data_IF_207296920321
#
_entry.id   IF_207296920321
#
_cell.length_a   1.000
_cell.length_b   1.000
_cell.length_c   1.000
_cell.angle_alpha   90.00
_cell.angle_beta   90.00
_cell.angle_gamma   90.00
#
_symmetry.space_group_name_H-M   'P 1'
#
loop_
_entity.id
_entity.type
_entity.pdbx_description
1 polymer ?
#
# COMPACT_ATOMS: atom_id res chain seq x y z
N UNK A 1 43.40 -21.96 15.73
CA UNK A 1 44.48 -21.71 14.60
C UNK A 1 44.39 -20.14 14.97
N UNK A 2 45.61 -19.18 15.23
CA UNK A 2 47.06 -19.08 15.08
C UNK A 2 47.39 -19.14 16.50
N UNK A 3 48.79 -20.21 16.74
CA UNK A 3 49.57 -19.85 17.67
C UNK A 3 51.26 -19.20 17.32
N UNK A 4 51.31 -18.78 18.65
CA UNK A 4 52.72 -17.96 18.74
C UNK A 4 53.33 -17.63 20.02
N UNK A 5 54.03 -18.25 20.36
CA UNK A 5 55.51 -18.24 21.02
C UNK A 5 55.52 -17.22 22.35
N UNK A 6 55.18 -17.41 23.49
CA UNK A 6 56.80 -18.08 24.39
C UNK A 6 58.11 -16.77 23.73
N UNK A 7 58.34 -16.01 24.91
CA UNK A 7 59.80 -15.58 25.05
C UNK A 7 59.88 -15.48 26.56
N UNK A 8 60.62 -16.26 27.43
CA UNK A 8 60.89 -16.35 28.86
C UNK A 8 62.24 -15.00 28.98
N UNK A 9 62.35 -14.19 29.73
CA UNK A 9 63.56 -13.14 29.78
C UNK A 9 63.37 -12.36 31.21
N UNK A 10 64.06 -13.01 32.52
CA UNK A 10 64.54 -12.40 33.29
C UNK A 10 64.61 -11.41 34.32
N UNK A 11 64.09 -11.91 35.57
CA UNK A 11 64.25 -11.18 36.55
C UNK A 11 64.91 -10.96 37.07
N UNK A 12 65.30 -9.33 37.11
CA UNK A 12 66.05 -8.48 37.98
C UNK A 12 65.26 -7.50 38.84
N UNK A 13 64.76 -8.04 40.30
CA UNK A 13 64.71 -7.76 41.58
C UNK A 13 65.51 -6.77 42.23
N UNK A 14 65.49 -5.28 41.82
CA UNK A 14 65.64 -4.28 42.19
C UNK A 14 65.00 -3.68 43.16
N UNK A 15 65.40 -3.87 44.21
CA UNK A 15 64.43 -3.73 45.81
C UNK A 15 64.79 -1.85 46.03
N UNK A 16 64.35 -1.26 44.89
CA UNK A 16 63.84 0.15 45.60
C UNK A 16 63.01 0.32 46.48
N UNK A 17 63.79 0.52 47.94
CA UNK A 17 62.96 1.14 49.18
C UNK A 17 62.05 2.46 48.42
N UNK A 18 60.74 2.41 48.12
CA UNK A 18 60.54 3.94 48.19
C UNK A 18 60.74 4.08 49.55
N UNK A 19 60.90 5.45 49.61
CA UNK A 19 61.47 6.48 51.20
C UNK A 19 59.91 6.91 50.73
N UNK A 20 59.45 6.20 51.96
CA UNK A 20 58.28 6.70 52.19
C UNK A 20 58.66 8.49 52.29
N UNK A 21 57.69 9.20 51.17
CA UNK A 21 57.54 10.53 51.69
C UNK A 21 56.94 11.38 52.53
N UNK A 22 57.37 11.09 53.96
CA UNK A 22 56.15 11.36 54.95
C UNK A 22 56.21 13.20 54.99
N UNK A 23 55.04 13.68 53.97
CA UNK A 23 55.06 14.69 54.04
C UNK A 23 54.71 15.74 53.09
N UNK A 24 54.33 15.07 51.87
CA UNK A 24 53.63 15.36 50.48
C UNK A 24 52.01 15.69 50.68
N UNK A 25 51.68 14.69 51.25
CA UNK A 25 50.02 14.98 51.40
C UNK A 25 49.57 16.45 52.28
N UNK A 26 50.61 17.62 52.78
CA UNK A 26 49.70 18.67 52.91
C UNK A 26 50.08 19.91 51.77
N UNK A 27 51.31 19.25 50.79
CA UNK A 27 51.34 20.27 50.09
C UNK A 27 50.03 19.92 48.73
N UNK A 28 49.93 18.47 48.71
CA UNK A 28 48.39 17.89 47.50
C UNK A 28 47.31 19.06 48.67
N UNK A 29 47.42 18.83 49.46
CA UNK A 29 46.01 19.32 50.33
C UNK A 29 46.27 20.51 49.84
N UNK A 30 47.02 21.57 49.95
CA UNK A 30 46.73 23.29 50.15
C UNK A 30 46.74 23.27 48.57
N UNK A 31 47.41 22.59 47.59
CA UNK A 31 47.02 22.51 46.14
C UNK A 31 45.59 22.41 45.89
N UNK A 32 45.01 21.50 46.10
CA UNK A 32 43.67 21.33 45.99
C UNK A 32 43.03 21.91 46.46
N UNK A 33 43.25 22.88 47.87
CA UNK A 33 42.15 24.21 47.87
C UNK A 33 42.42 24.91 47.33
N UNK A 34 43.93 25.56 46.99
CA UNK A 34 43.66 26.54 45.83
C UNK A 34 43.14 26.57 44.90
N UNK A 35 42.99 25.37 44.29
CA UNK A 35 42.27 24.81 42.98
C UNK A 35 40.95 24.88 43.09
N UNK A 36 40.62 24.56 44.04
CA UNK A 36 39.07 24.81 44.64
C UNK A 36 39.04 26.22 44.46
N UNK A 37 39.45 26.96 45.33
CA UNK A 37 39.52 28.32 45.36
C UNK A 37 39.50 29.12 43.95
N UNK A 38 40.55 28.83 43.87
CA UNK A 38 40.31 29.10 41.77
C UNK A 38 39.32 28.58 40.58
N UNK A 39 38.54 28.01 41.10
CA UNK A 39 37.62 26.76 40.71
C UNK A 39 37.78 26.23 39.66
N UNK A 40 39.05 25.49 39.74
CA UNK A 40 39.79 24.59 38.67
C UNK A 40 39.33 23.22 39.50
N UNK A 41 38.02 23.04 39.58
CA UNK A 41 37.73 21.53 40.74
C UNK A 41 38.42 20.40 40.03
N UNK A 42 38.14 20.29 38.87
CA UNK A 42 39.43 18.98 38.02
C UNK A 42 40.38 18.71 38.83
N UNK A 43 41.59 19.63 39.24
CA UNK A 43 42.78 19.50 39.97
C UNK A 43 42.46 19.26 40.92
N UNK A 44 41.26 20.22 41.57
CA UNK A 44 40.89 20.01 43.07
C UNK A 44 41.05 18.61 43.53
N UNK A 45 40.15 18.14 42.52
CA UNK A 45 39.55 16.55 42.55
C UNK A 45 41.00 16.00 42.88
N UNK A 46 41.88 15.85 41.52
CA UNK A 46 42.94 14.95 41.21
C UNK A 46 44.27 15.42 42.62
N UNK A 47 44.26 16.60 43.26
CA UNK A 47 45.10 16.95 44.60
C UNK A 47 44.45 16.18 45.75
N UNK A 48 43.34 16.49 45.74
CA UNK A 48 42.56 15.94 47.26
C UNK A 48 42.37 14.51 46.92
N UNK A 49 42.23 13.62 45.85
CA UNK A 49 42.77 12.43 45.62
C UNK A 49 44.12 11.84 46.35
N UNK A 50 45.00 12.53 45.99
CA UNK A 50 46.35 12.53 45.83
C UNK A 50 46.46 12.56 48.01
N UNK A 51 46.26 13.11 48.62
CA UNK A 51 46.68 14.10 49.71
C UNK A 51 45.50 13.08 50.43
N UNK A 52 44.29 12.19 50.05
CA UNK A 52 43.63 11.34 50.71
C UNK A 52 44.33 10.07 50.54
N UNK A 53 45.19 9.53 49.51
CA UNK A 53 45.83 8.60 49.33
C UNK A 53 47.23 8.58 50.34
N UNK A 54 47.65 9.69 50.38
CA UNK A 54 48.68 9.38 51.68
C UNK A 54 47.99 9.88 52.67
N UNK A 55 47.27 9.98 53.32
CA UNK A 55 46.37 10.02 54.74
C UNK A 55 45.19 10.54 54.73
N UNK A 56 44.18 9.56 54.93
CA UNK A 56 43.34 8.96 54.86
C UNK A 56 42.15 9.86 56.26
N UNK A 57 43.22 9.89 57.42
CA UNK A 57 42.17 11.02 58.77
C UNK A 57 42.36 12.09 58.87
N UNK A 58 41.16 12.41 59.27
CA UNK A 58 40.46 13.49 59.77
C UNK A 58 39.94 13.87 61.45
N UNK A 59 41.39 13.19 61.82
CA UNK A 59 41.11 13.24 63.52
C UNK A 59 40.50 14.41 63.83
N UNK A 60 39.65 14.53 64.96
CA UNK A 60 39.74 15.88 65.63
C UNK A 60 40.91 16.11 66.70
N UNK A 61 41.51 17.03 66.46
CA UNK A 61 42.46 17.25 67.56
C UNK A 61 44.25 16.90 66.72
N UNK A 62 44.05 16.46 65.42
CA UNK A 62 45.19 16.40 64.55
C UNK A 62 45.76 17.69 64.87
N UNK A 63 46.94 18.27 64.99
CA UNK A 63 47.62 19.28 65.18
C UNK A 63 46.72 20.37 64.18
N UNK A 64 47.04 21.77 64.52
CA UNK A 64 46.29 22.87 63.73
C UNK A 64 47.60 22.84 62.47
N UNK A 65 47.32 22.25 61.64
CA UNK A 65 48.53 23.34 60.26
C UNK A 65 48.35 24.44 59.92
N UNK A 66 49.16 25.40 60.79
CA UNK A 66 48.99 26.83 60.07
C UNK A 66 48.06 27.90 60.30
N UNK A 67 46.54 26.84 61.25
CA UNK A 67 46.21 27.77 62.32
C UNK A 67 45.09 27.31 61.59
N UNK A 68 44.78 26.32 60.34
CA UNK A 68 43.54 25.66 59.77
C UNK A 68 43.23 23.91 59.87
N UNK A 69 42.22 23.93 60.02
CA UNK A 69 42.02 22.25 59.99
C UNK A 69 42.12 21.57 58.86
N UNK A 70 42.17 20.42 58.28
CA UNK A 70 42.66 19.49 57.61
C UNK A 70 41.27 18.62 57.49
N UNK A 71 40.92 18.81 56.44
CA UNK A 71 38.98 18.42 55.91
C UNK A 71 39.29 18.14 54.19
N UNK A 72 40.14 17.50 53.82
CA UNK A 72 40.49 16.82 52.47
C UNK A 72 38.60 16.63 51.74
N UNK A 73 38.40 15.58 52.39
CA UNK A 73 36.88 14.97 52.04
C UNK A 73 35.91 15.91 52.16
N UNK A 74 35.86 17.07 52.98
CA UNK A 74 34.83 18.48 52.45
C UNK A 74 34.68 19.18 51.20
N UNK A 75 36.17 19.31 50.90
CA UNK A 75 36.70 19.81 49.84
C UNK A 75 36.74 18.96 48.80
N UNK A 76 36.84 17.79 48.53
CA UNK A 76 36.75 16.96 47.81
C UNK A 76 35.15 16.53 47.02
N UNK A 77 33.92 16.69 48.18
CA UNK A 77 32.88 16.40 48.14
C UNK A 77 32.60 17.38 47.51
N UNK A 78 32.88 18.76 47.77
CA UNK A 78 32.42 20.40 47.82
C UNK A 78 32.94 20.10 46.11
N UNK A 79 34.32 19.97 45.74
CA UNK A 79 34.95 19.91 44.13
C UNK A 79 33.79 18.85 43.43
N UNK A 80 33.43 17.90 43.88
CA UNK A 80 32.92 17.23 43.10
C UNK A 80 31.42 16.74 42.85
N UNK A 81 30.70 18.00 43.38
CA UNK A 81 29.64 18.46 43.55
C UNK A 81 29.59 19.10 42.09
N UNK A 82 30.42 20.19 42.21
CA UNK A 82 30.84 21.52 40.98
C UNK A 82 30.86 20.86 39.80
N UNK A 83 31.36 19.64 40.09
CA UNK A 83 31.79 18.92 38.65
C UNK A 83 30.30 18.06 37.86
N UNK A 84 29.30 18.32 38.94
CA UNK A 84 28.04 17.49 38.62
C UNK A 84 28.12 16.07 39.19
N UNK A 85 29.39 15.60 39.95
CA UNK A 85 29.62 14.43 39.89
C UNK A 85 28.61 13.88 41.94
N UNK A 86 27.64 14.09 41.77
CA UNK A 86 26.40 14.15 42.51
C UNK A 86 26.54 12.88 43.68
N UNK A 87 26.85 11.69 42.97
CA UNK A 87 26.86 10.34 43.64
C UNK A 87 27.97 10.21 44.55
N UNK A 88 29.07 10.40 44.17
CA UNK A 88 30.58 10.88 44.69
C UNK A 88 31.06 11.71 45.58
N UNK A 89 30.57 12.50 45.30
CA UNK A 89 30.12 14.06 46.20
C UNK A 89 29.57 13.64 47.59
N UNK A 90 28.15 12.90 47.42
CA UNK A 90 27.15 12.56 48.74
C UNK A 90 28.35 11.57 49.74
N UNK A 91 29.11 10.81 48.73
CA UNK A 91 29.95 9.70 49.41
C UNK A 91 31.19 10.44 50.42
N UNK A 92 31.36 11.46 49.74
CA UNK A 92 33.02 11.82 50.56
C UNK A 92 31.82 12.84 51.51
N UNK A 93 30.74 13.63 51.55
CA UNK A 93 29.87 14.33 52.54
C UNK A 93 29.99 14.23 53.60
N UNK A 94 28.97 12.78 53.77
CA UNK A 94 29.15 11.24 54.67
C UNK A 94 30.13 11.04 55.09
N UNK A 95 31.53 10.49 54.52
CA UNK A 95 32.48 10.50 55.17
C UNK A 95 32.94 11.49 55.82
N UNK A 96 33.08 12.92 55.72
CA UNK A 96 33.53 14.06 56.34
C UNK A 96 32.87 14.53 57.45
N UNK A 97 31.29 13.86 57.86
CA UNK A 97 30.47 14.54 58.89
C UNK A 97 30.65 13.52 59.49
N UNK A 98 30.90 11.88 59.29
CA UNK A 98 31.18 10.47 60.21
C UNK A 98 32.87 10.96 61.13
N UNK A 99 33.09 11.12 59.93
CA UNK A 99 34.92 11.59 61.54
C UNK A 99 34.75 12.84 62.03
N UNK A 100 33.66 13.67 62.08
CA UNK A 100 32.95 14.44 63.02
C UNK A 100 34.52 16.04 62.89
N UNK A 101 35.06 15.91 61.95
CA UNK A 101 35.66 16.85 61.89
C UNK A 101 35.80 18.64 61.29
N UNK A 102 35.02 18.36 60.24
CA UNK A 102 33.92 19.62 59.48
C UNK A 102 32.65 20.19 60.69
N UNK A 103 31.94 19.32 61.48
CA UNK A 103 30.63 19.36 62.52
C UNK A 103 30.96 21.40 63.47
N UNK A 104 31.92 21.51 63.61
CA UNK A 104 32.48 22.09 64.49
C UNK A 104 33.09 23.36 63.72
N UNK A 105 33.04 23.92 62.23
CA UNK A 105 33.37 24.78 61.65
C UNK A 105 32.52 25.76 60.70
N UNK A 106 32.81 26.55 60.14
CA UNK A 106 31.73 27.12 58.95
C UNK A 106 31.18 26.14 58.15
N UNK A 107 32.27 25.85 57.62
CA UNK A 107 31.68 24.85 56.32
C UNK A 107 31.06 23.46 56.34
N UNK A 108 30.90 23.53 57.63
CA UNK A 108 29.59 22.71 57.91
C UNK A 108 28.35 22.54 57.29
N UNK A 109 27.99 24.17 57.60
CA UNK A 109 26.75 24.78 57.15
C UNK A 109 26.57 24.75 55.26
N UNK A 110 27.80 25.29 54.62
CA UNK A 110 28.16 25.16 53.24
C UNK A 110 28.06 23.43 52.47
N UNK A 111 28.79 22.55 53.34
CA UNK A 111 28.36 20.88 53.11
C UNK A 111 27.20 20.51 53.12
N UNK A 112 25.98 20.92 54.50
CA UNK A 112 24.57 20.66 54.14
C UNK A 112 23.75 20.74 53.11
N UNK A 113 24.23 22.68 52.56
CA UNK A 113 23.63 23.38 51.49
C UNK A 113 24.23 22.32 50.20
N UNK A 114 25.19 21.84 50.04
CA UNK A 114 25.66 21.46 48.78
C UNK A 114 25.35 19.59 48.57
N UNK A 115 25.07 19.04 49.99
CA UNK A 115 24.24 17.59 49.75
C UNK A 115 22.81 17.60 49.78
N UNK A 116 22.37 18.76 50.09
CA UNK A 116 20.66 19.02 49.74
C UNK A 116 20.78 19.53 48.42
N UNK A 117 21.69 19.94 47.99
CA UNK A 117 21.62 20.33 46.63
C UNK A 117 21.91 19.64 45.42
N UNK A 118 22.95 18.25 46.02
CA UNK A 118 23.32 16.87 45.20
C UNK A 118 21.97 16.25 45.10
N UNK A 119 21.32 15.80 46.25
CA UNK A 119 20.34 14.61 46.73
C UNK A 119 19.15 15.49 45.74
N UNK A 120 18.56 16.85 45.46
CA UNK A 120 17.60 17.31 44.65
C UNK A 120 17.88 17.00 43.35
N UNK A 121 19.03 17.21 42.67
CA UNK A 121 19.89 16.95 41.22
C UNK A 121 19.42 15.60 41.20
N UNK A 122 19.73 14.50 42.12
CA UNK A 122 19.57 12.95 41.70
C UNK A 122 18.41 12.75 41.74
N UNK A 123 17.41 13.38 42.57
CA UNK A 123 15.79 13.14 42.68
C UNK A 123 15.15 13.44 41.05
N UNK A 124 15.70 14.79 40.67
CA UNK A 124 15.23 15.24 39.42
C UNK A 124 15.80 14.39 38.31
N UNK A 125 17.21 14.23 38.45
CA UNK A 125 17.98 13.03 37.02
C UNK A 125 16.80 11.84 37.09
N UNK A 126 16.49 10.97 38.25
CA UNK A 126 15.85 9.61 38.23
C UNK A 126 14.16 9.79 37.85
N UNK A 127 13.75 11.20 38.22
CA UNK A 127 12.58 11.60 37.72
C UNK A 127 11.90 11.46 36.36
N UNK A 128 13.48 12.51 35.92
CA UNK A 128 13.69 12.56 34.39
C UNK A 128 13.74 11.12 34.28
N UNK A 129 14.42 10.45 34.22
CA UNK A 129 14.93 8.87 33.33
C UNK A 129 13.53 8.31 33.54
N UNK A 130 12.95 8.00 34.54
CA UNK A 130 11.11 7.31 34.76
C UNK A 130 10.45 7.57 33.50
N UNK A 131 10.47 9.08 33.42
CA UNK A 131 9.44 9.91 32.34
C UNK A 131 9.72 9.49 30.91
N UNK A 132 11.20 9.65 30.67
CA UNK A 132 11.63 9.14 29.29
C UNK A 132 11.69 7.92 29.06
N UNK A 133 11.67 6.80 29.76
CA UNK A 133 11.62 5.51 29.50
C UNK A 133 10.02 4.86 29.65
N UNK A 134 9.36 5.54 30.05
CA UNK A 134 8.17 5.61 29.69
C UNK A 134 7.16 5.92 28.69
N UNK A 135 8.06 7.21 28.23
CA UNK A 135 7.64 7.59 26.69
C UNK A 135 7.96 6.66 26.00
N UNK A 136 9.55 6.27 25.69
CA UNK A 136 10.45 5.50 25.06
C UNK A 136 9.12 3.83 25.29
N UNK A 137 8.75 3.66 26.02
CA UNK A 137 7.68 2.62 25.73
C UNK A 137 6.41 2.97 25.15
N UNK A 138 6.09 3.83 25.71
CA UNK A 138 4.49 4.48 25.01
C UNK A 138 4.71 4.23 23.35
N UNK A 139 5.74 4.80 22.71
CA UNK A 139 6.13 4.80 21.31
C UNK A 139 6.32 3.70 20.92
N UNK A 140 7.01 2.44 21.68
CA UNK A 140 7.02 1.30 21.51
C UNK A 140 5.95 0.46 21.24
N UNK A 141 4.49 0.71 21.75
CA UNK A 141 3.37 0.54 21.81
C UNK A 141 2.69 1.19 20.66
N UNK A 142 2.36 1.93 20.62
CA UNK A 142 2.10 2.40 18.98
C UNK A 142 2.96 2.22 18.17
N UNK A 143 4.38 1.48 17.62
CA UNK A 143 4.86 0.87 16.91
C UNK A 143 4.25 -0.02 16.85
N UNK A 144 4.12 -0.70 17.70
CA UNK A 144 3.39 -2.14 17.26
C UNK A 144 2.33 -2.56 17.10
N UNK A 145 1.20 -1.27 17.33
CA UNK A 145 0.25 -1.19 17.07
C UNK A 145 0.24 -1.25 15.19
N UNK A 146 0.82 -0.02 14.50
CA UNK A 146 1.06 0.40 13.34
C UNK A 146 1.59 -0.67 12.76
N UNK A 147 2.58 -1.43 13.48
CA UNK A 147 3.62 -2.82 12.61
C UNK A 147 2.20 -4.15 12.67
N UNK A 148 0.98 -3.85 13.31
CA UNK A 148 -0.18 -5.05 12.89
C UNK A 148 -0.49 -4.54 11.89
N UNK A 149 -1.32 -3.58 11.73
CA UNK A 149 -2.02 -3.16 10.32
C UNK A 149 -1.31 -3.16 9.40
N UNK A 150 0.45 -3.18 9.36
CA UNK A 150 1.36 -3.26 8.37
C UNK A 150 1.26 -4.64 7.39
N UNK A 151 1.05 -6.00 8.70
CA UNK A 151 0.63 -6.62 7.37
C UNK A 151 -0.56 -7.69 7.64
N UNK A 152 -1.47 -6.60 7.46
CA UNK A 152 -2.74 -6.98 6.86
C UNK A 152 -2.67 -6.95 5.68
N UNK A 153 -3.20 -8.28 4.87
CA UNK A 153 -3.09 -7.90 3.30
C UNK A 153 -3.47 -6.69 2.08
N UNK A 154 -5.14 -6.78 3.43
CA UNK A 154 -5.49 -5.91 2.30
C UNK A 154 -5.38 -4.28 2.15
N UNK A 155 -3.95 -4.08 3.55
CA UNK A 155 -3.60 -2.68 3.26
C UNK A 155 -2.41 -2.86 2.37
N UNK A 156 -1.98 -3.28 1.73
CA UNK A 156 -0.59 -3.87 1.30
C UNK A 156 -0.52 -3.09 0.19
N UNK A 157 -0.98 -2.70 -0.90
CA UNK A 157 -1.05 -1.93 -1.78
C UNK A 157 -1.49 0.13 -1.46
N UNK A 158 -2.18 -0.16 -0.63
CA UNK A 158 -2.48 0.88 0.14
C UNK A 158 -1.51 1.36 1.27
N UNK A 159 -0.71 0.68 1.57
CA UNK A 159 0.98 1.15 2.21
C UNK A 159 1.48 2.18 1.45
N UNK A 160 2.15 1.64 -0.07
CA UNK A 160 2.87 2.52 -0.70
C UNK A 160 2.21 3.50 -1.68
N UNK A 161 0.75 3.26 -1.92
CA UNK A 161 -0.04 4.52 -2.47
C UNK A 161 -0.44 5.79 -1.60
N UNK A 162 -0.35 6.87 -2.05
CA UNK A 162 -1.52 7.89 -1.82
C UNK A 162 -0.17 8.89 -1.32
N UNK A 163 -0.71 10.21 -0.58
CA UNK A 163 0.28 11.73 -0.66
C UNK A 163 -0.20 12.03 0.98
N UNK A 164 0.55 12.03 1.89
CA UNK A 164 1.45 10.85 2.23
C UNK A 164 1.11 9.26 2.08
N UNK A 165 2.15 8.64 1.68
CA UNK A 165 1.91 7.02 1.70
C UNK A 165 2.16 6.81 3.32
N UNK A 166 1.21 5.46 3.47
CA UNK A 166 1.99 5.06 5.15
C UNK A 166 3.21 4.66 5.73
N UNK A 167 3.66 4.26 4.15
CA UNK A 167 5.32 4.03 4.23
C UNK A 167 6.19 5.20 4.72
N UNK A 168 5.48 6.13 3.96
CA UNK A 168 6.36 7.39 4.63
C UNK A 168 6.67 8.09 5.84
N UNK A 169 5.08 7.76 6.31
CA UNK A 169 4.52 8.08 7.41
C UNK A 169 5.36 7.21 8.47
N UNK A 170 5.50 5.92 8.82
CA UNK A 170 6.12 5.27 9.15
C UNK A 170 7.63 5.74 9.24
N UNK A 171 8.26 5.64 8.08
CA UNK A 171 9.79 5.67 8.01
C UNK A 171 9.60 7.29 8.95
N UNK A 172 9.10 8.37 9.06
CA UNK A 172 9.16 9.47 9.50
C UNK A 172 9.34 9.17 11.16
N UNK A 173 8.02 8.70 11.60
CA UNK A 173 8.00 8.11 12.68
C UNK A 173 9.28 7.32 13.56
N UNK A 174 9.22 6.07 12.56
CA UNK A 174 10.79 5.74 12.72
C UNK A 174 12.20 6.00 12.95
N UNK A 175 12.36 7.00 12.09
CA UNK A 175 13.63 8.12 12.10
C UNK A 175 13.44 9.37 13.82
N UNK A 176 12.11 9.41 14.34
CA UNK A 176 12.11 10.15 15.41
C UNK A 176 12.38 8.98 16.15
N UNK A 177 11.84 7.90 16.78
CA UNK A 177 11.92 7.02 17.48
C UNK A 177 13.41 6.46 17.96
N UNK A 178 13.99 6.16 16.69
CA UNK A 178 15.41 6.02 16.85
C UNK A 178 16.47 7.00 17.61
N UNK A 179 16.27 8.58 17.57
CA UNK A 179 16.71 9.43 17.64
C UNK A 179 16.37 10.06 19.26
N UNK A 180 14.63 9.37 19.90
CA UNK A 180 14.57 9.12 21.06
C UNK A 180 15.21 8.50 21.91
N UNK A 181 15.40 6.99 21.72
CA UNK A 181 16.09 5.71 21.81
C UNK A 181 17.68 6.72 22.00
N UNK A 182 18.60 7.02 21.03
CA UNK A 182 19.77 7.36 21.19
C UNK A 182 20.21 8.60 22.60
N UNK A 183 19.25 9.59 22.25
CA UNK A 183 19.02 10.53 23.31
C UNK A 183 18.66 10.25 24.93
N UNK A 184 17.88 9.51 24.89
CA UNK A 184 17.60 8.47 26.23
C UNK A 184 19.32 7.68 26.73
N UNK A 185 19.60 6.91 25.94
CA UNK A 185 20.84 6.11 25.95
C UNK A 185 21.95 6.59 26.36
N UNK A 186 22.15 8.12 25.76
CA UNK A 186 23.06 9.01 25.65
C UNK A 186 23.06 10.14 27.36
N UNK A 187 21.72 10.45 27.68
CA UNK A 187 21.15 10.98 28.68
C UNK A 187 21.27 9.48 30.06
N UNK A 188 21.11 8.53 30.14
CA UNK A 188 21.53 7.44 30.88
C UNK A 188 22.77 7.53 31.43
N UNK A 189 24.00 7.53 30.32
CA UNK A 189 25.17 7.23 30.45
C UNK A 189 26.17 8.74 31.18
N UNK A 190 25.21 9.49 30.84
CA UNK A 190 26.01 11.19 31.27
C UNK A 190 25.45 11.68 32.38
N UNK A 191 24.20 11.32 33.08
CA UNK A 191 23.77 11.67 34.27
C UNK A 191 22.72 13.08 33.65
N UNK A 192 22.57 13.23 32.42
CA UNK A 192 22.24 14.36 31.40
C UNK A 192 20.71 15.12 31.91
N UNK A 193 20.17 15.84 32.55
CA UNK A 193 19.14 15.85 32.51
C UNK A 193 18.10 16.68 31.45
N UNK A 194 19.15 17.35 30.35
CA UNK A 194 18.74 17.76 29.13
C UNK A 194 18.02 16.65 28.22
N UNK A 195 19.16 15.92 28.42
CA UNK A 195 19.29 14.80 27.18
C UNK A 195 17.74 14.15 27.59
N UNK A 196 18.16 13.71 28.80
CA UNK A 196 16.88 12.91 29.29
C UNK A 196 15.11 13.36 29.16
N UNK A 197 15.26 14.60 29.68
CA UNK A 197 14.04 15.72 28.88
C UNK A 197 13.60 15.65 27.48
N UNK A 198 14.93 15.84 26.75
CA UNK A 198 14.46 15.80 25.12
C UNK A 198 14.59 14.39 24.55
N UNK A 199 14.85 13.44 25.17
CA UNK A 199 14.36 12.19 24.82
C UNK A 199 13.21 11.66 25.01
N UNK A 200 12.69 11.99 26.46
CA UNK A 200 10.72 11.98 26.26
C UNK A 200 9.85 12.98 25.48
N UNK A 201 10.16 13.92 24.75
CA UNK A 201 9.71 14.58 24.21
C UNK A 201 9.80 14.34 22.75
N UNK A 202 11.08 13.68 22.37
CA UNK A 202 10.84 13.23 20.67
C UNK A 202 10.30 11.44 20.62
N UNK A 203 10.21 10.79 21.82
CA UNK A 203 9.26 9.69 22.40
C UNK A 203 8.08 10.06 22.35
N UNK A 204 7.50 11.18 22.82
CA UNK A 204 5.96 11.47 22.40
C UNK A 204 5.84 11.90 21.36
N UNK A 205 6.75 12.99 20.75
CA UNK A 205 6.29 12.86 19.32
C UNK A 205 6.46 12.11 18.41
N UNK A 206 7.43 11.10 18.76
CA UNK A 206 6.93 9.64 17.86
C UNK A 206 5.70 8.42 18.02
N UNK A 207 5.62 8.84 19.35
CA UNK A 207 4.28 7.89 19.50
C UNK A 207 3.25 8.23 18.87
N UNK A 208 2.79 10.14 18.81
CA UNK A 208 1.68 10.56 18.18
C UNK A 208 2.13 10.10 16.44
N UNK A 209 2.81 10.56 16.38
CA UNK A 209 3.42 9.98 14.84
C UNK A 209 2.76 8.27 14.42
N UNK A 210 2.96 7.53 15.38
CA UNK A 210 2.65 6.40 15.09
C UNK A 210 1.39 6.13 15.14
N UNK A 211 0.54 6.99 16.26
CA UNK A 211 -0.91 7.12 15.90
C UNK A 211 -1.35 7.46 14.85
N UNK A 212 -1.50 8.63 14.68
CA UNK A 212 -1.71 9.60 13.21
C UNK A 212 -1.60 8.46 11.65
N UNK A 213 -0.67 7.63 12.03
CA UNK A 213 0.26 6.94 10.43
C UNK A 213 -1.12 5.68 11.01
N UNK A 214 -1.49 5.20 12.09
CA UNK A 214 -2.30 3.78 12.53
C UNK A 214 -3.83 4.38 12.23
N UNK A 215 -4.07 5.58 12.61
CA UNK A 215 -5.49 6.22 12.40
C UNK A 215 -5.71 6.36 10.88
N UNK A 216 -4.57 6.99 10.09
CA UNK A 216 -4.33 7.07 8.52
C UNK A 216 -4.94 5.23 7.81
N UNK A 217 -3.97 4.82 8.32
CA UNK A 217 -3.93 3.06 7.81
C UNK A 217 -5.77 2.25 7.94
N UNK A 218 -5.87 2.65 9.15
CA UNK A 218 -7.44 2.43 9.30
C UNK A 218 -8.58 2.69 9.22
N UNK A 219 -8.59 3.91 8.61
CA UNK A 219 -9.17 4.84 7.83
C UNK A 219 -9.27 4.38 6.31
N UNK A 220 -7.89 3.88 5.38
CA UNK A 220 -7.98 3.39 4.46
C UNK A 220 -8.59 2.10 4.61
N UNK A 221 -8.24 1.43 5.05
CA UNK A 221 -9.15 -0.05 5.53
C UNK A 221 -10.71 0.19 5.52
N UNK A 222 -11.20 1.14 6.08
CA UNK A 222 -12.53 1.08 5.74
C UNK A 222 -13.27 1.63 4.61
N UNK A 223 -12.28 2.60 4.06
CA UNK A 223 -12.60 2.14 2.24
C UNK A 223 -12.68 1.78 1.56
N UNK A 224 -11.81 0.63 1.76
CA UNK A 224 -11.52 -0.87 0.89
C UNK A 224 -12.67 -1.60 1.28
N UNK A 225 -12.83 -1.62 2.74
CA UNK A 225 -14.04 -2.77 2.99
C UNK A 225 -15.24 -1.70 2.01
N UNK A 226 -15.54 -0.65 2.54
CA UNK A 226 -16.81 0.14 2.03
C UNK A 226 -16.64 0.05 0.28
N UNK A 227 -15.77 -0.01 -0.46
CA UNK A 227 -15.67 0.05 -1.76
C UNK A 227 -15.95 -1.41 -2.21
N UNK A 228 -15.54 -2.79 -1.42
CA UNK A 228 -15.48 -4.00 -1.47
C UNK A 228 -17.29 -4.27 -1.57
N UNK A 229 -17.40 -3.50 -0.63
CA UNK A 229 -19.17 -4.05 -0.09
C UNK A 229 -19.70 -3.29 -1.14
N UNK A 230 -19.72 -2.17 -2.09
CA UNK A 230 -20.25 -1.26 -2.69
C UNK A 230 -19.84 -2.23 -4.28
N UNK A 231 -18.72 -2.77 -3.85
CA UNK A 231 -18.61 -3.88 -5.60
C UNK A 231 -18.93 -4.64 -5.75
N UNK A 232 -19.65 -5.33 -4.59
CA UNK A 232 -19.95 -6.86 -4.46
C UNK A 232 -21.87 -6.88 -4.90
N UNK A 233 -22.44 -5.33 -4.62
CA UNK A 233 -23.70 -4.61 -4.13
C UNK A 233 -24.15 -4.88 -5.74
N UNK A 234 -22.99 -4.15 -6.74
CA UNK A 234 -23.27 -3.91 -8.28
C UNK A 234 -23.17 -5.02 -8.67
N UNK A 235 -22.36 -6.01 -8.06
CA UNK A 235 -22.38 -7.32 -9.23
C UNK A 235 -23.13 -8.41 -8.67
N UNK A 236 -24.00 -8.13 -7.60
CA UNK A 236 -24.87 -9.50 -7.54
C UNK A 236 -26.63 -8.61 -7.80
N UNK A 237 -26.39 -7.15 -8.15
CA UNK A 237 -27.52 -6.71 -9.37
C UNK A 237 -27.29 -7.06 -10.47
N UNK A 238 -26.04 -7.12 -11.00
CA UNK A 238 -26.04 -7.47 -12.71
C UNK A 238 -26.28 -9.03 -12.51
N UNK A 239 -25.45 -9.81 -11.93
CA UNK A 239 -25.83 -10.96 -11.94
C UNK A 239 -27.44 -11.53 -12.17
N UNK A 240 -27.71 -11.23 -11.09
CA UNK A 240 -29.62 -11.42 -11.02
C UNK A 240 -29.93 -10.38 -12.57
N UNK A 241 -29.51 -9.53 -12.97
CA UNK A 241 -29.90 -9.29 -14.51
C UNK A 241 -29.30 -10.06 -15.48
N UNK A 242 -28.35 -10.89 -15.64
CA UNK A 242 -27.69 -11.78 -16.50
C UNK A 242 -28.30 -12.72 -16.70
N UNK A 243 -29.10 -13.09 -15.52
CA UNK A 243 -30.17 -14.26 -15.19
C UNK A 243 -31.25 -14.27 -15.75
N UNK A 244 -31.78 -12.73 -15.51
CA UNK A 244 -33.28 -12.88 -16.39
C UNK A 244 -32.86 -12.88 -17.87
N UNK A 245 -31.63 -12.12 -18.30
CA UNK A 245 -31.38 -12.14 -19.84
C UNK A 245 -31.18 -13.76 -20.09
N UNK A 246 -30.90 -14.62 -19.78
CA UNK A 246 -30.79 -16.12 -20.24
C UNK A 246 -31.87 -16.68 -19.99
N UNK A 247 -32.87 -16.24 -18.88
CA UNK A 247 -34.11 -16.78 -19.00
C UNK A 247 -34.82 -16.20 -19.90
N UNK A 248 -34.83 -14.89 -20.71
CA UNK A 248 -35.94 -14.39 -21.69
C UNK A 248 -35.56 -15.05 -22.95
N UNK A 249 -34.68 -15.88 -22.97
CA UNK A 249 -33.65 -16.30 -24.37
C UNK A 249 -34.10 -17.93 -24.93
N UNK A 250 -34.54 -18.34 -22.92
CA UNK A 250 -34.37 -20.19 -23.11
C UNK A 250 -35.76 -20.76 -24.32
N UNK A 251 -36.57 -20.14 -24.53
CA UNK A 251 -37.92 -20.70 -25.58
C UNK A 251 -37.28 -20.49 -26.56
N UNK A 252 -36.13 -20.07 -27.03
CA UNK A 252 -35.23 -20.17 -28.79
C UNK A 252 -34.69 -21.52 -28.54
N UNK A 253 -34.69 -22.40 -27.36
CA UNK A 253 -34.00 -23.87 -27.57
C UNK A 253 -34.70 -24.47 -28.24
N UNK A 254 -33.77 -25.37 -29.53
CA UNK A 254 -32.06 -25.51 -29.16
C UNK A 254 -31.52 -24.17 -29.75
N UNK A 255 -30.76 -23.76 -29.28
CA UNK A 255 -30.28 -22.10 -29.96
C UNK A 255 -29.59 -22.11 -31.32
N UNK A 256 -29.89 -21.45 -31.96
CA UNK A 256 -28.70 -20.76 -33.07
C UNK A 256 -27.54 -21.03 -32.52
N UNK A 257 -26.35 -21.37 -33.72
CA UNK A 257 -25.14 -21.65 -33.24
C UNK A 257 -24.36 -19.89 -32.57
N UNK A 258 -24.58 -18.89 -33.20
CA UNK A 258 -24.55 -17.75 -33.01
C UNK A 258 -24.70 -17.32 -31.61
N UNK A 259 -26.03 -17.94 -31.49
CA UNK A 259 -26.93 -17.07 -29.83
C UNK A 259 -26.77 -18.19 -29.16
N UNK A 260 -26.30 -19.29 -28.98
CA UNK A 260 -25.87 -20.90 -28.43
C UNK A 260 -24.37 -20.21 -28.05
N UNK A 261 -23.76 -19.83 -28.97
CA UNK A 261 -21.85 -19.51 -27.86
C UNK A 261 -22.04 -18.41 -27.18
N UNK A 262 -23.15 -17.32 -27.46
CA UNK A 262 -23.33 -15.94 -26.31
C UNK A 262 -23.63 -16.66 -24.85
N UNK A 263 -24.98 -17.68 -25.17
CA UNK A 263 -25.71 -18.24 -24.04
C UNK A 263 -23.94 -18.71 -22.82
N UNK A 264 -23.41 -19.76 -23.89
CA UNK A 264 -22.20 -20.42 -23.15
C UNK A 264 -21.36 -19.30 -22.67
N UNK A 265 -21.06 -18.54 -23.31
CA UNK A 265 -20.11 -17.66 -22.91
C UNK A 265 -20.81 -16.69 -21.56
N UNK A 266 -21.90 -16.17 -21.40
CA UNK A 266 -22.30 -15.65 -20.33
C UNK A 266 -22.48 -16.47 -19.26
N UNK A 267 -22.16 -18.07 -19.74
CA UNK A 267 -22.61 -19.06 -18.39
C UNK A 267 -21.60 -19.31 -17.63
N UNK A 268 -20.41 -19.13 -18.57
CA UNK A 268 -19.32 -19.46 -18.08
C UNK A 268 -18.44 -17.89 -17.66
N UNK A 269 -19.16 -16.64 -17.43
CA UNK A 269 -18.70 -15.79 -16.85
C UNK A 269 -19.55 -15.40 -15.62
N UNK A 270 -20.57 -16.07 -15.20
CA UNK A 270 -21.86 -16.63 -13.96
C UNK A 270 -20.59 -17.30 -13.17
N UNK A 271 -20.43 -18.43 -13.83
CA UNK A 271 -19.73 -19.53 -12.99
C UNK A 271 -18.57 -18.87 -12.57
N UNK A 272 -17.73 -17.91 -13.30
CA UNK A 272 -16.47 -17.30 -13.01
C UNK A 272 -16.38 -16.12 -11.76
N UNK A 273 -17.75 -15.67 -11.57
CA UNK A 273 -18.40 -14.44 -10.54
C UNK A 273 -18.82 -15.06 -9.40
N UNK A 274 -19.16 -16.26 -9.61
CA UNK A 274 -19.32 -17.33 -8.34
C UNK A 274 -18.30 -18.04 -7.43
N UNK A 275 -16.94 -17.98 -8.43
CA UNK A 275 -15.92 -18.59 -8.26
C UNK A 275 -14.94 -17.43 -6.95
N UNK A 276 -15.33 -15.95 -7.54
CA UNK A 276 -14.32 -15.31 -7.43
C UNK A 276 -14.99 -14.26 -6.31
N UNK A 277 -16.32 -13.96 -6.28
CA UNK A 277 -16.97 -13.18 -5.30
C UNK A 277 -16.17 -13.15 -3.63
N UNK A 278 -15.83 -14.25 -3.12
CA UNK A 278 -14.97 -14.29 -1.76
C UNK A 278 -14.16 -13.55 -1.33
N UNK A 279 -13.15 -13.78 -2.61
CA UNK A 279 -11.75 -13.09 -2.13
C UNK A 279 -11.02 -11.77 -3.31
N UNK A 280 -12.15 -11.34 -4.40
CA UNK A 280 -12.04 -10.60 -5.35
C UNK A 280 -11.38 -9.22 -5.08
N UNK A 281 -10.82 -8.33 -5.40
CA UNK A 281 -10.29 -6.91 -4.69
C UNK A 281 -11.69 -5.97 -5.56
N UNK A 282 -11.89 -4.99 -4.88
CA UNK A 282 -12.73 -4.12 -5.46
C UNK A 282 -12.83 -3.99 -7.04
N UNK A 283 -11.50 -3.68 -7.84
CA UNK A 283 -11.45 -3.49 -9.22
C UNK A 283 -11.45 -5.07 -9.74
N UNK A 284 -11.12 -5.65 -9.83
CA UNK A 284 -11.86 -7.40 -10.14
C UNK A 284 -12.90 -7.55 -10.27
N UNK A 285 -13.68 -7.04 -9.31
CA UNK A 285 -15.68 -7.12 -8.62
C UNK A 285 -15.90 -6.09 -10.14
N UNK A 286 -15.42 -4.88 -10.09
CA UNK A 286 -15.96 -4.31 -10.94
C UNK A 286 -15.27 -4.57 -12.46
N UNK A 287 -14.06 -5.15 -12.57
CA UNK A 287 -13.94 -5.26 -14.01
C UNK A 287 -15.02 -6.66 -14.04
N UNK A 288 -15.48 -7.36 -13.46
CA UNK A 288 -16.26 -8.64 -13.81
C UNK A 288 -17.72 -7.83 -14.15
N UNK A 289 -17.88 -7.27 -13.30
CA UNK A 289 -19.46 -6.67 -13.32
C UNK A 289 -19.23 -5.86 -14.97
N UNK A 290 -18.18 -5.22 -15.60
CA UNK A 290 -18.34 -4.72 -16.74
C UNK A 290 -18.31 -5.88 -17.88
N UNK A 291 -17.52 -7.22 -17.81
CA UNK A 291 -17.86 -8.20 -18.66
C UNK A 291 -18.74 -8.55 -18.63
N UNK A 292 -19.91 -9.07 -17.71
CA UNK A 292 -21.27 -9.51 -17.62
C UNK A 292 -22.08 -8.35 -18.22
N UNK A 293 -21.78 -7.23 -18.18
CA UNK A 293 -22.49 -6.02 -18.66
C UNK A 293 -22.39 -6.33 -20.46
N UNK A 294 -21.49 -6.78 -20.40
CA UNK A 294 -21.14 -6.83 -22.33
C UNK A 294 -21.43 -7.90 -22.85
N UNK A 295 -21.26 -8.83 -22.42
CA UNK A 295 -21.95 -10.43 -22.46
C UNK A 295 -23.23 -10.75 -22.21
N UNK A 296 -24.17 -9.82 -21.90
CA UNK A 296 -25.27 -9.17 -21.23
C UNK A 296 -25.35 -8.56 -22.81
N UNK A 297 -25.00 -6.87 -23.11
CA UNK A 297 -25.61 -6.45 -24.20
C UNK A 297 -25.12 -7.47 -25.60
N UNK A 298 -24.39 -8.50 -25.62
CA UNK A 298 -23.94 -9.26 -26.96
C UNK A 298 -24.72 -10.23 -26.88
N UNK A 299 -25.80 -10.70 -25.79
CA UNK A 299 -26.78 -11.92 -25.83
C UNK A 299 -28.06 -10.99 -26.47
N UNK A 300 -28.64 -9.80 -25.82
CA UNK A 300 -29.83 -9.13 -26.57
C UNK A 300 -29.22 -9.05 -27.75
N UNK A 301 -28.21 -8.16 -28.21
CA UNK A 301 -27.91 -8.18 -29.72
C UNK A 301 -28.77 -9.25 -30.66
N UNK A 302 -27.67 -10.43 -30.02
CA UNK A 302 -28.09 -11.99 -31.14
C UNK A 302 -29.52 -11.99 -30.93
N UNK A 303 -30.45 -12.13 -29.47
CA UNK A 303 -31.51 -12.37 -29.43
C UNK A 303 -32.75 -11.46 -30.44
N UNK A 304 -32.05 -9.58 -31.03
CA UNK A 304 -33.42 -9.17 -31.00
C UNK A 304 -33.95 -10.23 -32.19
N UNK A 305 -35.27 -9.70 -31.77
CA UNK A 305 -36.30 -10.03 -33.10
C UNK A 305 -36.31 -9.69 -33.85
N UNK A 306 -36.21 -10.14 -35.01
CA UNK A 306 -36.44 -9.67 -36.77
C UNK A 306 -37.49 -8.61 -36.62
N UNK A 307 -37.49 -7.53 -37.05
CA UNK A 307 -38.50 -6.75 -37.65
C UNK A 307 -39.89 -7.60 -38.26
N UNK A 308 -40.87 -6.87 -37.83
CA UNK A 308 -42.04 -7.71 -38.43
C UNK A 308 -42.28 -7.28 -39.86
N UNK A 309 -42.17 -6.61 -40.86
CA UNK A 309 -42.27 -6.91 -42.21
C UNK A 309 -40.81 -7.59 -42.84
N UNK A 310 -40.07 -8.24 -42.30
CA UNK A 310 -39.16 -9.11 -42.90
C UNK A 310 -39.98 -10.50 -42.39
N UNK A 311 -40.41 -10.84 -41.43
CA UNK A 311 -41.37 -11.91 -40.79
C UNK A 311 -42.46 -12.01 -41.88
N UNK A 312 -43.23 -11.28 -41.99
CA UNK A 312 -44.47 -11.26 -43.10
C UNK A 312 -43.65 -11.42 -44.56
N UNK A 313 -42.43 -10.65 -45.02
CA UNK A 313 -41.73 -11.43 -46.34
C UNK A 313 -41.73 -12.91 -46.15
N UNK A 314 -40.95 -13.48 -45.11
CA UNK A 314 -40.78 -14.68 -44.82
C UNK A 314 -42.34 -15.31 -45.06
N UNK A 315 -43.13 -15.05 -44.45
CA UNK A 315 -44.29 -15.96 -44.76
C UNK A 315 -44.82 -15.89 -45.84
N UNK A 316 -44.89 -14.49 -46.96
CA UNK A 316 -45.11 -13.96 -48.33
C UNK A 316 -44.78 -15.34 -49.21
N UNK A 317 -42.96 -15.73 -48.64
CA UNK A 317 -42.22 -16.10 -49.54
C UNK A 317 -42.44 -17.65 -49.79
N UNK A 318 -42.91 -18.15 -48.43
CA UNK A 318 -43.11 -19.51 -48.08
C UNK A 318 -44.88 -19.92 -48.56
N UNK A 319 -45.32 -19.09 -48.58
CA UNK A 319 -47.25 -19.09 -49.07
C UNK A 319 -46.90 -19.18 -50.99
N UNK A 320 -45.36 -18.83 -51.54
CA UNK A 320 -45.38 -18.47 -52.87
C UNK A 320 -46.06 -17.61 -53.66
N UNK A 321 -46.20 -16.33 -52.51
CA UNK A 321 -46.95 -14.82 -52.85
C UNK A 321 -45.37 -13.94 -52.99
N UNK A 322 -44.63 -14.47 -54.01
CA UNK A 322 -43.69 -13.35 -54.35
C UNK A 322 -43.34 -12.07 -54.55
N UNK A 323 -45.21 -11.64 -55.08
CA UNK A 323 -45.32 -10.33 -55.05
C UNK A 323 -45.70 -9.67 -53.73
N UNK A 324 -46.03 -10.51 -52.56
CA UNK A 324 -46.22 -9.64 -51.16
C UNK A 324 -45.16 -9.54 -50.45
N UNK A 325 -43.96 -10.71 -50.91
CA UNK A 325 -42.52 -10.32 -50.35
C UNK A 325 -42.24 -9.13 -50.62
N UNK A 326 -42.23 -8.45 -51.86
CA UNK A 326 -41.89 -7.19 -52.21
C UNK A 326 -42.57 -5.96 -51.78
N UNK A 327 -44.24 -5.97 -51.40
CA UNK A 327 -44.87 -5.02 -50.44
C UNK A 327 -44.59 -4.72 -49.38
N UNK A 328 -44.51 -6.34 -48.74
CA UNK A 328 -43.77 -6.58 -47.07
C UNK A 328 -42.51 -5.27 -47.07
N UNK A 329 -41.69 -5.68 -48.08
CA UNK A 329 -40.21 -5.38 -47.94
C UNK A 329 -40.29 -3.71 -48.73
N UNK A 330 -41.16 -3.35 -48.86
CA UNK A 330 -41.49 -1.84 -49.93
C UNK A 330 -41.32 -0.91 -49.10
N UNK A 331 -41.52 -0.98 -47.76
CA UNK A 331 -41.47 -0.09 -46.42
C UNK A 331 -40.35 0.04 -46.06
N UNK A 332 -39.40 1.28 -46.20
CA UNK A 332 -38.28 2.00 -45.68
C UNK A 332 -37.21 0.91 -45.17
N UNK A 333 -35.76 1.66 -45.80
CA UNK A 333 -34.72 0.87 -45.41
C UNK A 333 -34.36 0.12 -44.22
N UNK A 334 -34.64 -0.89 -44.04
CA UNK A 334 -34.35 -1.08 -42.36
C UNK A 334 -32.72 -0.84 -41.59
N UNK A 335 -32.86 -0.09 -40.71
CA UNK A 335 -31.71 0.64 -40.40
C UNK A 335 -30.82 -0.38 -39.51
N UNK A 336 -31.04 -2.02 -39.22
CA UNK A 336 -30.23 -2.75 -39.14
C UNK A 336 -29.76 -3.47 -39.85
N UNK A 337 -28.59 -3.48 -40.32
CA UNK A 337 -27.21 -4.10 -40.96
C UNK A 337 -28.07 -5.56 -41.88
N UNK A 338 -28.13 -6.48 -39.89
CA UNK A 338 -29.00 -8.07 -40.66
C UNK A 338 -29.87 -8.08 -41.32
N UNK A 339 -30.82 -6.90 -41.04
CA UNK A 339 -32.39 -6.64 -41.32
C UNK A 339 -32.27 -6.45 -43.30
N UNK A 340 -31.21 -5.59 -43.10
CA UNK A 340 -31.35 -5.35 -44.62
C UNK A 340 -30.68 -6.51 -45.52
N UNK A 341 -29.91 -7.15 -44.96
CA UNK A 341 -29.20 -8.06 -45.43
C UNK A 341 -30.45 -9.15 -46.12
N UNK A 342 -31.43 -9.69 -44.89
CA UNK A 342 -32.44 -10.53 -45.27
C UNK A 342 -33.10 -10.52 -46.21
N UNK A 343 -33.47 -8.92 -46.18
CA UNK A 343 -34.47 -7.98 -46.98
C UNK A 343 -34.15 -8.26 -48.60
N UNK A 344 -32.82 -8.14 -48.81
CA UNK A 344 -32.01 -8.05 -49.95
C UNK A 344 -32.03 -9.68 -50.60
N UNK A 345 -31.67 -10.40 -49.29
CA UNK A 345 -31.43 -12.10 -50.31
C UNK A 345 -33.35 -12.11 -50.51
N UNK A 346 -34.21 -11.93 -49.31
CA UNK A 346 -35.47 -12.82 -49.51
C UNK A 346 -36.36 -11.76 -50.67
N UNK A 347 -35.63 -10.71 -51.01
CA UNK A 347 -36.40 -9.93 -52.42
C UNK A 347 -35.29 -10.36 -53.59
N UNK A 348 -34.29 -10.85 -53.26
CA UNK A 348 -33.65 -11.48 -54.69
C UNK A 348 -34.10 -13.42 -54.81
N UNK A 349 -34.73 -14.01 -53.60
CA UNK A 349 -35.02 -15.08 -54.20
C UNK A 349 -36.83 -15.43 -54.63
N UNK A 350 -37.15 -14.44 -54.27
CA UNK A 350 -38.60 -13.74 -54.40
C UNK A 350 -38.99 -13.38 -56.35
N UNK A 351 -37.80 -12.73 -56.74
CA UNK A 351 -37.75 -12.06 -58.25
C UNK A 351 -37.04 -13.44 -59.05
N UNK A 352 -36.55 -14.10 -58.54
CA UNK A 352 -35.96 -15.13 -59.16
C UNK A 352 -37.03 -16.28 -59.26
N UNK A 353 -37.71 -16.49 -58.21
CA UNK A 353 -38.87 -17.53 -58.21
C UNK A 353 -40.05 -16.84 -59.42
N UNK A 354 -40.19 -15.70 -59.51
CA UNK A 354 -41.00 -15.14 -60.25
C UNK A 354 -40.96 -15.32 -61.55
N UNK A 355 -39.67 -14.88 -61.92
CA UNK A 355 -38.67 -15.57 -63.46
C UNK A 355 -38.89 -16.58 -63.90
N UNK A 356 -38.68 -17.85 -62.90
CA UNK A 356 -38.84 -19.33 -63.55
C UNK A 356 -40.26 -19.85 -63.74
N UNK A 357 -41.44 -19.07 -63.01
CA UNK A 357 -43.10 -19.60 -62.98
C UNK A 357 -43.35 -18.86 -64.12
N UNK A 358 -43.09 -17.10 -64.70
CA UNK A 358 -44.01 -16.68 -65.63
C UNK A 358 -43.98 -16.69 -66.64
N UNK A 359 -42.47 -17.79 -67.30
CA UNK A 359 -42.13 -17.70 -68.68
C UNK A 359 -42.22 -16.49 -69.50
N UNK A 360 -42.28 -17.04 -70.92
CA UNK A 360 -41.54 -15.54 -71.70
C UNK A 360 -42.04 -14.45 -71.74
N UNK A 361 -43.39 -14.26 -71.52
CA UNK A 361 -44.08 -13.21 -71.69
C UNK A 361 -44.46 -12.11 -70.84
N UNK A 362 -44.54 -12.36 -69.51
CA UNK A 362 -44.09 -11.83 -68.62
C UNK A 362 -42.97 -11.22 -67.83
N UNK A 363 -41.81 -12.00 -68.85
CA UNK A 363 -40.47 -11.99 -68.01
C UNK A 363 -39.57 -10.50 -67.79
N UNK A 364 -40.06 -9.26 -68.51
CA UNK A 364 -39.51 -8.27 -68.49
C UNK A 364 -39.36 -7.73 -66.80
N UNK A 365 -40.77 -7.62 -66.15
CA UNK A 365 -40.80 -7.28 -64.99
C UNK A 365 -40.03 -7.61 -64.12
N UNK A 366 -39.99 -9.19 -63.82
CA UNK A 366 -39.66 -10.19 -62.93
C UNK A 366 -38.14 -9.98 -62.98
N UNK A 367 -37.46 -9.96 -63.84
CA UNK A 367 -35.85 -9.51 -64.82
C UNK A 367 -35.53 -8.18 -63.97
N UNK A 368 -36.31 -7.32 -64.62
CA UNK A 368 -35.84 -5.85 -63.99
C UNK A 368 -36.13 -5.98 -62.19
N UNK A 369 -36.82 -6.45 -61.46
CA UNK A 369 -36.34 -6.59 -60.02
C UNK A 369 -35.63 -7.44 -59.65
N UNK A 370 -35.54 -8.62 -60.39
CA UNK A 370 -33.95 -9.40 -59.79
C UNK A 370 -32.92 -9.16 -60.03
N UNK A 371 -32.71 -7.91 -61.10
CA UNK A 371 -31.56 -7.25 -61.38
C UNK A 371 -31.26 -6.28 -59.98
N UNK A 372 -32.27 -5.38 -59.93
CA UNK A 372 -32.63 -4.49 -58.40
C UNK A 372 -32.22 -4.75 -57.25
N UNK A 373 -32.87 -6.44 -57.16
CA UNK A 373 -32.35 -6.28 -55.85
C UNK A 373 -31.16 -7.20 -55.70
N UNK A 374 -30.46 -8.21 -56.54
CA UNK A 374 -28.78 -7.74 -56.38
C UNK A 374 -27.94 -6.85 -56.79
N UNK A 375 -27.94 -5.90 -57.39
CA UNK A 375 -27.40 -4.55 -56.96
C UNK A 375 -27.73 -3.93 -55.60
N UNK A 376 -29.19 -4.01 -54.79
CA UNK A 376 -29.19 -3.92 -53.59
C UNK A 376 -28.13 -5.05 -52.51
N UNK A 377 -28.09 -6.03 -52.67
CA UNK A 377 -27.41 -6.73 -52.44
C UNK A 377 -25.42 -6.98 -52.26
N UNK A 378 -25.65 -6.54 -53.72
CA UNK A 378 -23.83 -6.29 -53.61
C UNK A 378 -23.52 -4.65 -52.66
N UNK A 379 -24.35 -4.20 -52.87
CA UNK A 379 -24.42 -2.69 -52.03
C UNK A 379 -24.14 -2.88 -50.69
N UNK A 380 -24.13 -3.98 -50.13
CA UNK A 380 -23.65 -4.55 -48.70
C UNK A 380 -22.40 -5.11 -48.39
N UNK A 381 -21.77 -4.36 -47.27
CA UNK A 381 -20.33 -4.24 -47.00
C UNK A 381 -20.53 -6.28 -46.79
N UNK A 382 -20.97 -7.45 -46.46
CA UNK A 382 -20.78 -8.66 -46.06
C UNK A 382 -22.63 -9.00 -46.79
N UNK A 383 -22.90 -9.76 -47.99
CA UNK A 383 -24.16 -10.08 -48.63
C UNK A 383 -24.15 -11.11 -47.47
N UNK A 384 -25.42 -12.01 -47.47
CA UNK A 384 -25.50 -12.70 -46.57
C UNK A 384 -25.65 -14.17 -47.51
N UNK A 385 -25.02 -15.27 -46.96
CA UNK A 385 -25.42 -16.53 -47.87
C UNK A 385 -26.50 -17.10 -47.28
N UNK A 386 -27.30 -17.83 -48.30
CA UNK A 386 -28.42 -18.12 -48.40
C UNK A 386 -28.07 -19.32 -47.60
N UNK A 387 -29.23 -19.63 -46.91
CA UNK A 387 -29.41 -21.24 -45.85
C UNK A 387 -29.82 -22.16 -47.11
N UNK A 388 -29.04 -23.11 -47.27
CA UNK A 388 -29.48 -24.92 -48.00
C UNK A 388 -30.85 -25.14 -47.03
N UNK A 389 -30.98 -25.04 -46.48
CA UNK A 389 -32.47 -25.76 -45.92
C UNK A 389 -33.54 -24.70 -46.10
N UNK A 390 -33.40 -23.26 -46.69
CA UNK A 390 -34.31 -22.48 -46.64
C UNK A 390 -34.88 -22.01 -48.41
N UNK A 391 -33.74 -22.28 -49.21
CA UNK A 391 -33.31 -21.45 -50.31
C UNK A 391 -33.13 -23.22 -51.11
N UNK A 392 -33.15 -23.04 -52.59
CA UNK A 392 -33.29 -23.79 -53.34
C UNK A 392 -31.92 -24.35 -53.47
N UNK A 393 -31.31 -25.40 -54.01
CA UNK A 393 -29.65 -25.35 -54.57
C UNK A 393 -29.51 -25.07 -56.04
N UNK A 394 -30.49 -24.37 -56.80
CA UNK A 394 -30.77 -23.59 -58.09
C UNK A 394 -30.38 -22.62 -57.65
N UNK A 395 -30.96 -21.46 -56.84
CA UNK A 395 -31.13 -19.84 -56.22
C UNK A 395 -29.46 -20.02 -55.90
N UNK A 396 -29.59 -20.81 -54.70
CA UNK A 396 -28.14 -20.56 -53.96
C UNK A 396 -27.02 -20.28 -55.12
N UNK A 397 -26.87 -21.55 -56.29
CA UNK A 397 -25.99 -21.51 -57.08
C UNK A 397 -25.61 -20.23 -58.32
N UNK A 398 -27.66 -19.70 -58.76
CA UNK A 398 -27.50 -18.62 -58.90
C UNK A 398 -26.84 -17.14 -58.31
N UNK A 399 -27.21 -17.20 -57.20
CA UNK A 399 -27.14 -15.78 -56.14
C UNK A 399 -25.40 -15.65 -56.17
N UNK A 400 -25.19 -16.76 -55.93
CA UNK A 400 -23.56 -16.95 -55.54
C UNK A 400 -22.66 -16.21 -56.60
N UNK A 401 -23.07 -17.29 -57.77
CA UNK A 401 -22.49 -16.78 -59.18
C UNK A 401 -22.88 -15.06 -59.44
N UNK A 402 -24.25 -14.26 -59.01
CA UNK A 402 -24.88 -13.48 -59.73
C UNK A 402 -24.16 -12.57 -58.62
N UNK A 403 -23.38 -12.65 -57.68
CA UNK A 403 -23.03 -11.58 -56.71
C UNK A 403 -21.28 -11.84 -56.69
N UNK A 404 -20.68 -12.86 -57.69
CA UNK A 404 -19.29 -12.65 -57.98
C UNK A 404 -18.77 -12.34 -59.33
N UNK A 405 -20.20 -11.95 -60.26
CA UNK A 405 -19.80 -11.80 -61.58
C UNK A 405 -19.86 -9.79 -61.33
N UNK A 406 -18.27 -9.96 -62.28
CA UNK A 406 -18.13 -7.90 -62.50
C UNK A 406 -19.61 -7.19 -62.82
N UNK A 407 -20.06 -6.09 -62.10
CA UNK A 407 -20.75 -5.03 -62.35
C UNK A 407 -21.06 -4.59 -63.90
N UNK A 408 -20.65 -5.32 -64.94
CA UNK A 408 -20.88 -4.75 -66.32
C UNK A 408 -20.87 -5.75 -67.31
N UNK A 409 -21.01 -6.81 -66.99
CA UNK A 409 -21.00 -8.16 -68.08
C UNK A 409 -22.17 -8.44 -69.13
N UNK A 410 -23.23 -7.79 -68.37
CA UNK A 410 -24.41 -8.45 -68.92
C UNK A 410 -24.71 -8.16 -70.87
N UNK A 411 -23.70 -7.11 -71.27
CA UNK A 411 -23.88 -6.98 -72.76
C UNK A 411 -22.69 -7.36 -73.53
N UNK A 412 -23.18 -8.37 -74.20
CA UNK A 412 -22.63 -9.42 -75.59
C UNK A 412 -22.84 -10.77 -75.36
N UNK A 413 -24.12 -10.84 -75.15
CA UNK A 413 -24.09 -12.66 -76.04
C UNK A 413 -25.45 -12.65 -77.48
N UNK A 414 -25.27 -11.33 -78.18
CA UNK A 414 -26.46 -10.89 -79.17
C UNK A 414 -25.13 -11.88 -80.51
N UNK A 415 -26.28 -13.10 -80.45
CA UNK A 415 -26.11 -13.66 -81.99
C UNK A 415 -25.00 -13.77 -83.35
N UNK A 416 -24.12 -14.78 -82.75
CA UNK A 416 -23.22 -15.12 -83.83
C UNK A 416 -23.98 -16.29 -84.82
N UNK A 417 -25.00 -15.90 -85.82
CA UNK A 417 -25.70 -16.39 -86.77
C UNK A 417 -25.41 -15.61 -87.98
N UNK A 418 -24.88 -15.97 -88.94
CA UNK A 418 -25.18 -16.21 -90.48
C UNK A 418 -23.72 -16.40 -91.09
N UNK A 419 -23.43 -17.38 -91.67
CA UNK A 419 -22.66 -17.39 -92.50
C UNK A 419 -22.70 -19.15 -93.05
#
# INVERSE_FOLDING_TARGET
MIAGRRALAALLIAAALPGVARGEWREHYNRGREAFAAGRYAEAVEALQAALAERSDERPGGGLLSGRRYTPRYYLGAALAELGRCREALAHFADAEAQGAIQKTPDHADLLRRRHACEERLRRLETARRTARAAVEEMEQAARGLAALRRMPALAEAWEQGEPSLAQLEDQAARQARQARQRLAAGEAGDDLAALAAAAEQAQRAAIAYRDAADEARSRRQAIDQATASALETLEATEASAHRALRSVADLAPYPPRLGARVAALERLLERVVATKGSARPAELAALTDELKKAMASLAAASRRPPEPLIDAVEHYLAGDYEGVFEALAERPFKDPRARAHSCLLRAAAAYAMVQLDGAQEERGAATRLARALDDCRALRSPPAPDRRFFSPRFIAFFDRALTAPAGGTGAASQGGDS
#
